data_IF_195825592189
#
_entry.id   IF_195825592189
#
_cell.length_a   1.000
_cell.length_b   1.000
_cell.length_c   1.000
_cell.angle_alpha   90.00
_cell.angle_beta   90.00
_cell.angle_gamma   90.00
#
_symmetry.space_group_name_H-M   'P 1'
#
loop_
_entity.id
_entity.type
_entity.pdbx_description
1 polymer ?
#
# COMPACT_ATOMS: atom_id res chain seq x y z
N UNK A 1 -7.89 55.62 17.35
CA UNK A 1 -7.57 55.66 15.98
C UNK A 1 -6.55 54.85 15.44
N UNK A 2 -6.68 53.51 15.15
CA UNK A 2 -6.06 52.70 14.52
C UNK A 2 -7.09 51.52 13.89
N UNK A 3 -6.73 51.00 12.53
CA UNK A 3 -7.30 49.80 11.90
C UNK A 3 -5.70 49.45 11.16
N UNK A 4 -6.50 47.87 12.03
CA UNK A 4 -6.12 46.87 11.09
C UNK A 4 -4.70 46.27 10.50
N UNK A 5 -4.18 45.85 10.81
CA UNK A 5 -3.11 44.76 10.48
C UNK A 5 -4.11 43.31 10.40
N UNK A 6 -4.23 42.82 8.80
CA UNK A 6 -4.89 41.40 8.74
C UNK A 6 -3.98 40.64 9.47
N UNK A 7 -4.32 40.02 10.11
CA UNK A 7 -4.55 38.41 10.72
C UNK A 7 -4.75 37.50 9.25
N UNK A 8 -3.24 36.93 8.23
CA UNK A 8 -3.58 36.02 7.91
C UNK A 8 -3.93 34.90 8.54
N UNK A 9 -5.15 34.20 9.16
CA UNK A 9 -5.54 32.87 9.72
C UNK A 9 -5.31 31.87 8.12
N UNK A 10 -3.74 31.25 8.33
CA UNK A 10 -3.65 30.12 7.49
C UNK A 10 -4.20 29.27 8.03
N UNK A 11 -5.49 28.77 7.16
CA UNK A 11 -6.73 27.86 7.59
C UNK A 11 -5.72 26.49 8.23
N UNK A 12 -5.49 25.70 9.06
CA UNK A 12 -5.64 24.19 9.13
C UNK A 12 -6.23 23.89 8.09
N UNK A 13 -5.31 22.96 7.33
CA UNK A 13 -6.00 21.86 6.46
C UNK A 13 -6.39 21.01 7.69
N UNK A 14 -7.41 20.70 7.73
CA UNK A 14 -8.69 19.50 7.92
C UNK A 14 -8.06 18.31 7.60
N UNK A 15 -7.36 17.74 7.48
CA UNK A 15 -6.63 16.20 7.15
C UNK A 15 -8.04 15.83 7.19
N UNK A 16 -9.36 16.14 6.93
CA UNK A 16 -10.28 14.79 6.74
C UNK A 16 -10.04 14.27 4.98
N UNK A 17 -8.63 13.67 4.95
CA UNK A 17 -9.23 13.13 3.61
C UNK A 17 -9.90 12.01 3.72
N UNK A 18 -11.08 11.86 2.94
CA UNK A 18 -11.93 10.63 2.48
C UNK A 18 -10.75 9.33 2.51
N UNK A 19 -11.10 8.84 2.94
CA UNK A 19 -10.87 7.07 2.86
C UNK A 19 -11.10 6.81 1.57
N UNK A 20 -10.21 7.95 0.63
CA UNK A 20 -10.31 7.29 -0.74
C UNK A 20 -9.64 6.48 -1.71
N UNK A 21 -9.63 5.02 -1.50
CA UNK A 21 -8.92 4.31 -2.12
C UNK A 21 -8.29 4.77 -3.53
N UNK A 22 -7.20 4.55 -3.44
CA UNK A 22 -5.92 5.54 -4.50
C UNK A 22 -6.26 4.67 -5.89
N UNK A 23 -6.02 5.18 -7.04
CA UNK A 23 -5.65 4.14 -8.19
C UNK A 23 -3.95 3.81 -8.07
N UNK A 24 -4.03 2.13 -8.50
CA UNK A 24 -2.41 2.30 -8.67
C UNK A 24 -1.62 3.25 -9.49
N UNK A 25 -1.83 3.85 -10.53
CA UNK A 25 -1.42 4.77 -11.53
C UNK A 25 -1.21 6.07 -10.50
N UNK A 26 -1.43 6.32 -9.35
CA UNK A 26 -1.73 7.41 -8.78
C UNK A 26 -0.64 7.21 -7.55
N UNK A 27 -0.21 5.91 -7.32
CA UNK A 27 0.54 5.42 -6.11
C UNK A 27 2.16 6.21 -6.30
N UNK A 28 2.51 6.97 -5.14
CA UNK A 28 3.82 7.25 -5.07
C UNK A 28 4.39 6.57 -4.42
N UNK A 29 6.14 6.26 -4.82
CA UNK A 29 7.18 5.88 -3.67
C UNK A 29 7.20 6.40 -2.54
N UNK A 30 7.75 5.62 -1.31
CA UNK A 30 7.65 5.83 0.11
C UNK A 30 6.43 6.53 0.46
N UNK A 31 5.60 6.18 0.38
CA UNK A 31 4.57 7.14 1.06
C UNK A 31 3.36 5.14 1.43
N UNK A 32 2.41 5.55 2.15
CA UNK A 32 1.54 4.58 2.67
C UNK A 32 -0.01 4.93 1.61
N UNK A 33 -0.16 3.81 0.96
CA UNK A 33 -1.60 3.76 -0.45
C UNK A 33 -2.45 2.83 0.44
N UNK A 34 -3.93 3.20 -0.20
CA UNK A 34 -5.14 2.37 -0.01
C UNK A 34 -5.75 1.84 -1.34
N UNK A 35 -5.56 1.34 -1.70
CA UNK A 35 -6.19 0.15 -2.91
C UNK A 35 -7.17 -0.50 -2.53
N UNK A 36 -8.05 -0.50 -3.42
CA UNK A 36 -9.24 -1.40 -2.94
C UNK A 36 -9.85 -1.62 -4.31
N UNK A 37 -10.14 -3.37 -4.47
CA UNK A 37 -10.54 -3.82 -5.82
C UNK A 37 -9.23 -4.50 -6.59
N UNK A 38 -8.38 -4.58 -6.34
CA UNK A 38 -7.16 -5.13 -6.41
C UNK A 38 -6.93 -6.57 -6.67
N UNK A 39 -7.00 -6.87 -8.27
CA UNK A 39 -6.94 -8.11 -8.53
C UNK A 39 -5.54 -9.26 -8.07
N UNK A 40 -5.19 -9.73 -7.28
CA UNK A 40 -3.94 -10.88 -7.68
C UNK A 40 -3.97 -11.74 -8.47
N UNK A 41 -2.82 -11.12 -9.65
CA UNK A 41 -2.67 -11.76 -10.87
C UNK A 41 -2.44 -13.17 -10.88
N UNK A 42 -1.18 -13.53 -9.98
CA UNK A 42 -0.59 -14.68 -9.54
C UNK A 42 0.39 -14.50 -8.28
N UNK A 43 0.36 -15.55 -7.90
CA UNK A 43 1.26 -15.51 -6.79
C UNK A 43 2.83 -16.47 -7.00
N UNK A 44 3.18 -15.54 -6.77
CA UNK A 44 5.03 -15.45 -7.21
C UNK A 44 5.68 -16.33 -6.24
N UNK A 45 7.12 -16.62 -6.46
CA UNK A 45 7.82 -17.42 -5.51
C UNK A 45 8.32 -16.96 -4.11
N UNK A 46 7.63 -17.70 -3.22
CA UNK A 46 7.97 -17.87 -1.86
C UNK A 46 9.08 -18.06 -1.17
N UNK A 47 10.07 -16.56 -0.90
CA UNK A 47 11.84 -16.61 -0.65
C UNK A 47 11.91 -16.46 0.98
N UNK A 48 12.49 -17.61 1.04
CA UNK A 48 12.48 -17.99 2.46
C UNK A 48 14.05 -17.51 2.86
N UNK A 49 14.40 -16.70 4.34
CA UNK A 49 15.28 -16.24 4.61
C UNK A 49 15.59 -16.19 6.17
N UNK A 50 16.68 -16.55 6.60
CA UNK A 50 16.71 -16.13 7.95
C UNK A 50 17.40 -14.88 8.39
N UNK A 51 16.70 -14.54 9.38
CA UNK A 51 17.22 -13.01 10.04
C UNK A 51 16.86 -13.09 11.59
N UNK A 52 18.22 -13.14 12.26
CA UNK A 52 18.77 -13.22 13.48
C UNK A 52 17.59 -14.70 14.32
N UNK A 53 18.34 -15.90 13.46
CA UNK A 53 17.71 -17.11 14.11
C UNK A 53 16.28 -17.12 14.06
N UNK A 54 15.22 -16.24 12.98
CA UNK A 54 13.91 -16.69 12.92
C UNK A 54 13.84 -16.55 11.25
N UNK A 55 13.55 -17.63 11.07
CA UNK A 55 12.55 -17.73 9.32
C UNK A 55 12.13 -16.18 9.23
N UNK A 56 12.01 -15.83 8.47
CA UNK A 56 11.49 -14.98 7.67
C UNK A 56 10.75 -15.56 6.10
N UNK A 57 9.87 -15.13 5.61
CA UNK A 57 9.28 -15.80 4.13
C UNK A 57 8.86 -14.11 3.78
N UNK A 58 9.26 -14.04 2.43
CA UNK A 58 8.58 -13.38 1.23
C UNK A 58 8.15 -13.72 -0.25
N UNK A 59 6.69 -13.30 -0.01
CA UNK A 59 6.24 -13.69 -1.32
C UNK A 59 5.80 -11.95 -1.96
N UNK A 60 6.46 -12.64 -3.58
CA UNK A 60 5.97 -11.09 -4.22
C UNK A 60 4.88 -11.84 -5.28
N UNK A 61 3.73 -10.97 -5.51
CA UNK A 61 2.35 -11.44 -5.80
C UNK A 61 2.40 -10.17 -6.60
N UNK A 62 2.14 -10.10 -8.31
CA UNK A 62 1.48 -9.27 -9.24
C UNK A 62 0.19 -9.04 -9.12
N UNK A 63 0.04 -7.69 -8.74
CA UNK A 63 -1.49 -7.16 -8.67
C UNK A 63 -1.66 -5.91 -9.64
N UNK A 64 -2.97 -6.44 -10.14
CA UNK A 64 -3.67 -5.27 -10.98
C UNK A 64 -4.70 -4.97 -10.51
N UNK A 65 -5.06 -3.44 -11.56
CA UNK A 65 -6.41 -2.91 -11.02
C UNK A 65 -6.78 -2.44 -12.39
N UNK A 66 -8.03 -1.63 -12.48
CA UNK A 66 -8.41 -1.17 -13.78
C UNK A 66 -7.45 0.31 -13.56
N UNK A 67 -6.31 0.65 -13.30
CA UNK A 67 -5.80 1.94 -13.35
C UNK A 67 -4.05 1.33 -13.76
N UNK A 68 -3.35 0.53 -13.26
CA UNK A 68 -2.26 -0.42 -14.01
C UNK A 68 -1.71 -1.72 -12.80
N UNK A 69 -0.66 -2.16 -12.79
CA UNK A 69 -0.14 -3.09 -12.44
C UNK A 69 1.24 -2.52 -11.44
N UNK A 70 1.23 -3.36 -10.40
CA UNK A 70 2.27 -3.29 -8.80
C UNK A 70 2.57 -4.65 -8.72
N UNK A 71 3.35 -5.09 -7.67
CA UNK A 71 3.71 -5.99 -6.92
C UNK A 71 3.57 -5.68 -5.35
N UNK A 72 2.74 -6.83 -4.92
CA UNK A 72 2.28 -7.12 -3.62
C UNK A 72 3.38 -7.66 -3.01
N UNK A 73 3.97 -7.37 -1.65
CA UNK A 73 5.33 -7.90 -0.98
C UNK A 73 4.33 -8.67 0.12
N UNK A 74 3.96 -9.88 0.25
CA UNK A 74 3.58 -10.67 1.70
C UNK A 74 4.61 -10.77 2.72
N UNK A 75 4.53 -10.97 3.59
CA UNK A 75 5.33 -11.27 4.87
C UNK A 75 5.18 -12.64 5.54
N UNK A 76 5.61 -13.48 5.72
CA UNK A 76 5.06 -15.00 6.35
C UNK A 76 4.03 -15.28 6.47
N UNK A 77 3.05 -15.05 7.25
CA UNK A 77 1.78 -15.65 6.97
C UNK A 77 0.39 -14.95 6.17
N UNK A 78 1.20 -13.85 6.09
CA UNK A 78 -0.13 -12.79 4.91
C UNK A 78 0.40 -13.81 3.33
N UNK A 79 1.40 -14.71 3.07
CA UNK A 79 1.64 -14.98 2.15
C UNK A 79 0.05 -16.03 1.88
N UNK A 80 -0.53 -16.73 2.73
CA UNK A 80 -1.41 -17.69 2.48
C UNK A 80 -2.79 -17.12 3.23
N UNK A 81 -2.88 -15.70 3.09
CA UNK A 81 -4.05 -14.51 3.13
C UNK A 81 -4.54 -14.52 1.94
N UNK A 82 -3.94 -14.74 0.69
CA UNK A 82 -4.33 -14.59 -0.67
C UNK A 82 -3.59 -15.88 -1.41
N UNK A 83 -4.55 -16.06 -2.48
CA UNK A 83 -4.35 -16.70 -3.61
C UNK A 83 -4.33 -16.14 -5.24
N UNK A 84 -4.27 -16.44 -6.35
CA UNK A 84 -4.16 -16.19 -7.32
C UNK A 84 -5.25 -16.12 -7.92
N UNK A 85 -5.75 -15.07 -8.67
CA UNK A 85 -7.19 -14.44 -8.72
C UNK A 85 -8.17 -13.75 -7.72
N UNK A 86 -7.66 -13.74 -6.72
CA UNK A 86 -8.20 -13.25 -5.54
C UNK A 86 -8.46 -11.54 -5.65
N UNK A 87 -9.56 -11.03 -5.52
CA UNK A 87 -9.46 -9.34 -5.23
C UNK A 87 -9.07 -9.05 -3.91
N UNK A 88 -8.47 -7.93 -3.61
CA UNK A 88 -8.15 -7.91 -2.47
C UNK A 88 -8.25 -6.24 -2.42
N UNK A 89 -8.68 -5.97 -0.96
CA UNK A 89 -8.40 -4.15 -0.57
C UNK A 89 -7.23 -4.64 0.42
N UNK A 90 -6.34 -3.63 0.06
CA UNK A 90 -5.28 -3.22 1.24
C UNK A 90 -5.15 -1.99 1.38
N UNK A 91 -5.41 -1.47 3.17
CA UNK A 91 -5.44 -0.62 3.60
C UNK A 91 -4.30 -0.18 3.86
N UNK A 92 -3.55 1.26 3.94
CA UNK A 92 -2.56 1.58 4.19
C UNK A 92 -1.12 0.70 4.38
N UNK A 93 -1.09 0.61 3.25
CA UNK A 93 0.08 -0.17 2.47
C UNK A 93 1.00 0.88 2.31
N UNK A 94 2.08 0.31 2.92
CA UNK A 94 3.74 0.92 2.40
C UNK A 94 4.17 0.61 1.13
N UNK A 95 4.26 1.67 0.35
CA UNK A 95 4.68 1.87 -0.85
C UNK A 95 6.15 2.15 -1.26
N UNK A 96 6.88 1.22 -1.71
CA UNK A 96 8.22 1.01 -1.94
C UNK A 96 8.61 1.21 -3.26
N UNK A 97 9.41 1.87 -4.01
CA UNK A 97 10.13 1.46 -5.34
C UNK A 97 11.40 0.70 -5.60
N UNK A 98 11.44 -0.17 -6.23
CA UNK A 98 12.74 -0.53 -5.89
C UNK A 98 13.27 -0.69 -7.74
N UNK A 99 14.05 -0.95 -8.13
CA UNK A 99 15.11 -0.40 -9.63
C UNK A 99 13.41 -0.30 -10.71
N UNK A 100 12.65 1.01 -10.32
CA UNK A 100 11.70 1.68 -11.03
C UNK A 100 10.18 0.61 -11.17
N UNK A 101 10.66 -0.12 -9.82
CA UNK A 101 9.15 -0.69 -10.21
C UNK A 101 8.81 -0.46 -8.30
N UNK A 102 6.78 -0.41 -8.41
CA UNK A 102 6.43 0.04 -7.29
C UNK A 102 5.89 -1.48 -6.61
N UNK A 103 5.95 -1.55 -5.29
CA UNK A 103 5.68 -2.26 -4.80
C UNK A 103 4.98 -1.97 -3.52
N UNK A 104 3.86 -2.79 -3.31
CA UNK A 104 3.19 -2.36 -2.15
C UNK A 104 3.50 -3.63 -0.77
N UNK A 105 3.39 -3.08 0.74
CA UNK A 105 3.64 -3.82 1.69
C UNK A 105 2.47 -3.78 2.64
N UNK A 106 2.37 -4.33 3.58
CA UNK A 106 1.37 -4.21 4.63
C UNK A 106 2.02 -3.48 6.18
N UNK A 107 3.10 -3.27 5.77
CA UNK A 107 3.67 -2.35 6.48
C UNK A 107 3.75 -2.24 7.97
N UNK A 108 3.74 -2.07 9.31
CA UNK A 108 3.23 -2.06 10.52
C UNK A 108 1.85 -1.45 10.83
N UNK A 109 0.78 -0.73 9.84
CA UNK A 109 -0.44 -0.93 10.18
C UNK A 109 -1.32 -1.01 8.94
N UNK A 110 -0.92 -1.43 7.81
CA UNK A 110 -1.71 -2.05 6.78
C UNK A 110 -2.25 -3.68 6.94
N UNK A 111 -3.50 -4.08 6.20
CA UNK A 111 -4.44 -4.25 6.27
C UNK A 111 -4.83 -4.78 4.87
N UNK A 112 -5.32 -6.23 5.12
CA UNK A 112 -5.58 -6.96 3.16
C UNK A 112 -6.93 -7.28 4.16
N UNK A 113 -7.75 -7.02 3.09
CA UNK A 113 -9.00 -7.80 3.26
C UNK A 113 -9.18 -8.39 2.35
N UNK A 114 -9.73 -9.61 1.52
CA UNK A 114 -10.00 -10.08 1.10
C UNK A 114 -12.00 -10.35 0.41
N UNK A 115 -12.23 -9.43 -0.67
CA UNK A 115 -13.22 -9.02 -1.01
C UNK A 115 -14.19 -10.46 -1.98
#
# INVERSE_FOLDING_TARGET
MAPMHLLILVASIKTHAPIFAMKISEVQANSNATLDGVEVVSKGEVREFMRFDKPGRVCNCPIKDGSGEMQLTLWNDEIGLVDAGDTVKITDGWVKEWNGKLQISLGKKGRIEKL
#
